data_IF_915016461171
#
_entry.id   IF_915016461171
#
_cell.length_a   1.000
_cell.length_b   1.000
_cell.length_c   1.000
_cell.angle_alpha   90.00
_cell.angle_beta   90.00
_cell.angle_gamma   90.00
#
_symmetry.space_group_name_H-M   'P 1'
#
loop_
_entity.id
_entity.type
_entity.pdbx_description
1 polymer ?
#
# COMPACT_ATOMS: atom_id res chain seq x y z
N UNK A 1 -3.46 8.68 -1.87
CA UNK A 1 -2.48 7.99 -1.55
C UNK A 1 -1.49 7.22 -1.98
N UNK A 2 -0.52 6.65 -1.19
CA UNK A 2 0.73 6.69 -1.86
C UNK A 2 0.54 5.35 -2.57
N UNK A 3 0.84 4.95 -3.74
CA UNK A 3 0.82 4.21 -4.74
C UNK A 3 2.80 4.35 -4.44
N UNK A 4 3.20 3.35 -4.68
CA UNK A 4 5.10 2.99 -4.66
C UNK A 4 5.41 2.56 -5.76
N UNK A 5 5.92 3.52 -7.37
CA UNK A 5 6.24 2.56 -8.37
C UNK A 5 7.84 2.45 -8.09
N UNK A 6 8.33 1.27 -8.49
CA UNK A 6 9.53 0.72 -8.55
C UNK A 6 9.93 0.25 -9.89
N UNK A 7 11.10 1.20 -10.68
CA UNK A 7 11.51 1.06 -12.00
C UNK A 7 12.78 -0.04 -11.60
N UNK A 8 12.63 -1.09 -12.87
CA UNK A 8 13.66 -2.01 -12.74
C UNK A 8 15.23 -1.62 -12.92
N UNK A 9 16.16 -2.27 -12.50
CA UNK A 9 17.52 -1.84 -12.88
C UNK A 9 17.99 -1.97 -14.37
N UNK A 10 18.60 -0.60 -14.75
CA UNK A 10 19.16 -1.25 -15.91
C UNK A 10 20.21 -2.12 -15.99
N UNK A 11 20.40 -3.01 -16.78
CA UNK A 11 21.62 -4.10 -17.15
C UNK A 11 22.09 -2.71 -18.16
N UNK A 12 23.33 -2.21 -17.67
CA UNK A 12 24.29 -1.88 -18.96
C UNK A 12 23.99 -0.67 -19.85
N UNK A 13 24.24 0.19 -19.81
CA UNK A 13 24.42 2.03 -20.11
C UNK A 13 24.33 2.93 -19.44
N UNK A 14 25.57 3.93 -20.02
CA UNK A 14 26.11 4.74 -18.96
C UNK A 14 25.27 6.08 -17.89
N UNK A 15 25.41 6.00 -16.95
CA UNK A 15 25.06 6.75 -15.95
C UNK A 15 25.03 8.33 -16.42
N UNK A 16 24.13 8.79 -17.08
CA UNK A 16 23.48 9.98 -17.31
C UNK A 16 22.61 10.81 -16.01
N UNK A 17 23.67 11.65 -15.04
CA UNK A 17 23.35 11.92 -14.04
C UNK A 17 21.61 12.56 -13.63
N UNK A 18 21.22 11.67 -12.97
CA UNK A 18 20.57 11.96 -12.01
C UNK A 18 21.09 11.72 -10.32
N UNK A 19 22.24 12.05 -10.15
CA UNK A 19 22.42 12.56 -8.90
C UNK A 19 22.14 14.12 -9.03
N UNK A 20 21.18 14.44 -8.66
CA UNK A 20 20.60 15.88 -7.30
C UNK A 20 21.21 15.27 -6.10
N UNK A 21 21.73 16.09 -5.44
CA UNK A 21 21.95 15.87 -3.78
C UNK A 21 20.87 15.85 -3.39
N UNK A 22 20.78 14.41 -2.66
CA UNK A 22 19.88 13.99 -1.77
C UNK A 22 19.60 14.91 -0.31
N UNK A 23 19.22 15.79 -0.35
CA UNK A 23 18.79 16.90 0.70
C UNK A 23 18.30 16.15 1.92
N UNK A 24 18.95 16.41 3.08
CA UNK A 24 19.07 16.56 5.11
C UNK A 24 18.02 17.47 4.83
N UNK A 25 16.88 17.89 4.08
CA UNK A 25 15.82 18.35 4.35
C UNK A 25 14.14 18.40 3.41
N UNK A 26 13.57 18.61 4.67
CA UNK A 26 12.40 18.03 4.08
C UNK A 26 11.59 18.42 3.04
N UNK A 27 10.84 17.92 1.86
CA UNK A 27 9.94 18.59 1.11
C UNK A 27 9.25 19.60 1.07
N UNK A 28 9.40 21.05 1.54
CA UNK A 28 8.61 22.07 1.71
C UNK A 28 6.97 22.08 1.61
N UNK A 29 6.78 21.27 0.66
CA UNK A 29 4.82 20.43 0.71
C UNK A 29 4.64 19.46 1.90
N UNK A 30 5.37 19.46 2.70
CA UNK A 30 5.46 18.59 3.68
C UNK A 30 4.76 19.11 4.83
N UNK A 31 4.23 18.87 6.10
CA UNK A 31 3.01 20.09 7.24
C UNK A 31 4.70 19.99 8.12
N UNK A 32 5.04 20.68 8.99
CA UNK A 32 6.38 21.33 9.69
C UNK A 32 5.96 20.04 10.64
N UNK A 33 5.07 19.30 11.12
CA UNK A 33 5.20 18.07 11.77
C UNK A 33 5.70 17.06 11.60
N UNK A 34 6.25 16.71 10.57
CA UNK A 34 7.59 15.74 9.92
C UNK A 34 8.19 15.80 10.97
N UNK A 35 9.06 17.31 11.12
CA UNK A 35 10.10 17.31 12.32
C UNK A 35 10.04 16.04 13.55
N UNK A 36 8.98 15.98 13.64
CA UNK A 36 8.58 15.55 15.00
C UNK A 36 8.89 14.64 15.09
N UNK A 37 8.76 13.11 13.89
CA UNK A 37 9.38 12.10 13.52
C UNK A 37 10.74 11.31 13.85
N UNK A 38 10.40 10.48 15.26
CA UNK A 38 12.00 10.34 15.88
C UNK A 38 12.93 8.99 14.68
N UNK A 39 11.40 8.33 14.56
CA UNK A 39 12.16 6.71 13.46
C UNK A 39 12.71 7.48 12.77
N UNK A 40 14.21 6.70 12.57
CA UNK A 40 15.35 7.92 11.48
C UNK A 40 14.78 6.79 9.72
N UNK A 41 14.26 6.06 9.90
CA UNK A 41 14.00 5.13 8.71
C UNK A 41 12.44 5.95 7.70
N UNK A 42 11.86 6.16 8.91
CA UNK A 42 10.56 6.70 8.57
C UNK A 42 11.04 8.80 7.91
N UNK A 43 11.73 9.02 8.75
CA UNK A 43 12.29 10.63 8.54
C UNK A 43 13.44 10.34 7.23
N UNK A 44 13.72 9.44 6.68
CA UNK A 44 14.65 8.99 5.49
C UNK A 44 13.71 9.20 4.44
N UNK A 45 12.41 8.14 4.68
CA UNK A 45 11.72 8.12 3.37
C UNK A 45 10.77 9.57 3.38
N UNK A 46 10.86 10.15 4.82
CA UNK A 46 9.90 11.39 4.35
C UNK A 46 10.37 12.54 3.43
N UNK A 47 11.71 12.75 3.87
CA UNK A 47 12.72 13.22 2.92
C UNK A 47 12.89 13.31 1.51
N UNK A 48 12.83 12.21 0.74
CA UNK A 48 12.46 11.01 0.00
C UNK A 48 11.06 11.74 -0.74
N UNK A 49 9.96 12.18 -0.02
CA UNK A 49 8.52 11.93 -0.58
C UNK A 49 8.79 13.02 -1.95
N UNK A 50 8.11 12.50 -2.74
CA UNK A 50 8.13 13.74 -3.83
C UNK A 50 6.56 13.48 -4.54
N UNK A 51 5.62 14.99 -4.51
CA UNK A 51 4.77 14.60 -5.56
C UNK A 51 4.62 14.96 -7.02
N UNK A 52 3.79 13.71 -7.01
CA UNK A 52 3.99 13.42 -8.43
C UNK A 52 2.81 13.64 -9.21
N UNK A 53 3.01 14.22 -10.21
CA UNK A 53 1.74 15.12 -11.57
C UNK A 53 1.02 13.43 -11.77
N UNK A 54 -0.31 13.56 -12.32
CA UNK A 54 -0.81 12.43 -12.70
C UNK A 54 -0.49 11.83 -13.93
N UNK A 55 0.32 12.44 -14.89
CA UNK A 55 0.89 12.05 -16.13
C UNK A 55 1.98 11.63 -15.78
N UNK A 56 2.79 11.52 -14.55
CA UNK A 56 4.11 11.20 -14.37
C UNK A 56 4.69 10.26 -15.12
N UNK A 57 3.81 8.64 -15.55
CA UNK A 57 4.79 8.09 -16.57
C UNK A 57 4.89 8.44 -17.73
N UNK A 58 3.97 9.08 -18.33
CA UNK A 58 4.14 9.45 -19.98
C UNK A 58 5.24 10.17 -20.02
N UNK A 59 5.56 11.57 -18.80
CA UNK A 59 6.36 12.38 -19.07
C UNK A 59 7.72 12.00 -18.36
N UNK A 60 7.99 11.27 -17.76
CA UNK A 60 9.08 11.25 -16.49
C UNK A 60 9.99 9.69 -16.61
N UNK A 61 8.35 8.44 -16.60
CA UNK A 61 9.31 7.36 -16.80
C UNK A 61 9.41 6.41 -17.60
N UNK A 62 8.67 6.64 -18.71
CA UNK A 62 8.57 6.53 -20.62
C UNK A 62 9.11 4.70 -20.45
N UNK A 63 8.91 3.69 -19.27
CA UNK A 63 9.27 2.41 -19.45
C UNK A 63 8.70 1.59 -18.48
N UNK A 64 8.42 0.08 -18.87
CA UNK A 64 7.41 -0.32 -17.74
C UNK A 64 8.21 -0.31 -16.39
N UNK A 65 7.06 -0.30 -15.45
CA UNK A 65 7.50 -0.24 -13.85
C UNK A 65 6.84 -1.37 -13.47
N UNK A 66 7.26 -1.88 -11.79
CA UNK A 66 7.00 -2.86 -10.74
C UNK A 66 5.59 -1.65 -10.37
N UNK A 67 4.62 -2.11 -10.51
CA UNK A 67 3.82 -1.56 -9.61
C UNK A 67 3.25 -2.13 -7.99
N UNK A 68 3.43 -1.29 -7.50
CA UNK A 68 3.33 -1.98 -5.68
C UNK A 68 2.14 -0.67 -4.97
N UNK A 69 0.97 -1.35 -4.44
CA UNK A 69 -0.24 -0.91 -4.04
C UNK A 69 -0.58 -1.67 -2.61
N UNK A 70 -0.17 -0.90 -1.97
CA UNK A 70 -0.97 -1.44 -0.31
C UNK A 70 -2.14 -0.74 0.23
N UNK A 71 -3.16 -1.60 0.75
CA UNK A 71 -4.42 -2.06 1.39
C UNK A 71 -5.31 -0.98 -0.53
N UNK A 72 -5.95 -0.09 -0.02
CA UNK A 72 -6.82 0.73 -0.77
C UNK A 72 -5.99 1.22 -2.38
N UNK A 73 -5.07 1.17 -2.21
CA UNK A 73 -3.72 1.39 -3.08
C UNK A 73 -3.67 0.34 -3.91
N UNK A 74 -3.94 -1.21 -3.84
CA UNK A 74 -3.87 -2.02 -4.57
C UNK A 74 -5.12 -1.78 -5.45
N UNK A 75 -6.57 -1.66 -4.91
CA UNK A 75 -7.43 -1.16 -5.86
C UNK A 75 -6.89 -0.64 -7.19
N UNK A 76 -6.48 1.18 -6.97
CA UNK A 76 -5.74 2.00 -8.09
C UNK A 76 -4.72 1.35 -8.45
N UNK A 77 -3.94 0.31 -8.11
CA UNK A 77 -3.15 -0.50 -9.04
C UNK A 77 -3.42 -1.69 -9.64
N UNK A 78 -4.66 -2.24 -9.77
CA UNK A 78 -5.27 -3.28 -10.33
C UNK A 78 -5.87 -2.20 -11.51
N UNK A 79 -6.78 -1.07 -11.21
CA UNK A 79 -7.46 -0.13 -11.98
C UNK A 79 -6.25 0.29 -13.28
N UNK A 80 -4.93 0.57 -12.66
CA UNK A 80 -3.85 1.23 -13.41
C UNK A 80 -3.38 0.37 -14.28
N UNK A 81 -3.37 -1.16 -13.80
CA UNK A 81 -2.63 -1.74 -14.41
C UNK A 81 -4.19 -2.48 -15.50
N UNK A 82 -4.90 -2.70 -15.11
CA UNK A 82 -5.85 -3.07 -16.17
C UNK A 82 -6.05 -2.08 -17.72
N UNK A 83 -5.95 -0.86 -16.92
CA UNK A 83 -6.41 0.25 -18.02
C UNK A 83 -4.84 1.01 -18.85
N UNK A 84 -3.34 0.55 -18.11
CA UNK A 84 -2.33 1.28 -18.83
C UNK A 84 -1.12 -0.04 -18.82
N UNK A 85 -1.79 -1.26 -19.58
CA UNK A 85 -1.13 -2.55 -19.31
C UNK A 85 0.41 -3.06 -20.07
N UNK A 86 0.61 -1.91 -20.54
CA UNK A 86 1.96 -1.12 -21.45
C UNK A 86 2.87 -0.92 -20.24
N UNK A 87 2.18 -0.42 -19.28
CA UNK A 87 3.01 0.65 -18.46
C UNK A 87 3.45 -0.35 -17.20
N UNK A 88 2.74 -1.64 -16.91
CA UNK A 88 2.86 -2.37 -15.59
C UNK A 88 3.66 -3.75 -16.13
N UNK A 89 5.01 -4.08 -15.86
CA UNK A 89 5.59 -5.37 -16.20
C UNK A 89 5.20 -6.72 -14.99
N UNK A 90 5.02 -6.05 -13.79
CA UNK A 90 4.60 -6.36 -12.32
C UNK A 90 3.68 -5.99 -11.11
N UNK A 91 2.71 -6.89 -10.87
CA UNK A 91 1.90 -6.47 -10.05
C UNK A 91 2.13 -6.76 -8.48
N UNK A 92 2.45 -5.61 -7.61
CA UNK A 92 2.81 -6.24 -6.18
C UNK A 92 1.75 -5.79 -4.80
N UNK A 93 0.42 -6.34 -4.66
CA UNK A 93 -0.27 -6.17 -4.07
C UNK A 93 0.02 -6.33 -2.11
N UNK A 94 0.02 -5.53 -1.62
CA UNK A 94 0.08 -5.72 0.06
C UNK A 94 -1.40 -5.37 0.80
N UNK A 95 -1.75 -6.43 1.35
CA UNK A 95 -3.28 -6.44 2.10
C UNK A 95 -3.94 -5.91 1.65
N UNK A 96 -4.83 -6.27 0.28
CA UNK A 96 -5.49 -5.58 -0.29
C UNK A 96 -6.43 -5.09 0.06
N UNK A 97 -6.89 -4.15 -0.35
CA UNK A 97 -8.83 -3.24 0.20
C UNK A 97 -9.26 -3.78 -1.29
N UNK A 98 -9.31 -4.72 -1.85
CA UNK A 98 -10.31 -4.84 -3.61
C UNK A 98 -11.34 -4.98 -3.65
N UNK A 99 -12.12 -5.70 -2.25
CA UNK A 99 -13.38 -6.00 -2.29
C UNK A 99 -14.53 -5.16 -2.00
N UNK A 100 -14.08 -4.65 -1.56
CA UNK A 100 -14.63 -3.00 -0.95
C UNK A 100 -15.29 -2.32 -2.03
N UNK A 101 -17.12 -2.30 -1.62
CA UNK A 101 -17.87 -1.50 -2.61
C UNK A 101 -18.23 -0.14 -2.71
N UNK A 102 -17.29 0.62 -2.73
CA UNK A 102 -16.32 1.60 -2.50
C UNK A 102 -17.21 1.92 -1.37
N UNK A 103 -17.57 3.25 -0.89
CA UNK A 103 -18.20 4.25 0.13
C UNK A 103 -19.14 3.91 0.45
N UNK A 104 -20.12 2.86 -0.53
CA UNK A 104 -21.84 2.33 0.12
C UNK A 104 -22.52 3.64 0.11
N UNK A 105 -23.53 3.02 1.21
CA UNK A 105 -24.70 3.97 1.82
C UNK A 105 -23.79 5.34 2.09
N UNK A 106 -22.36 5.53 2.79
CA UNK A 106 -21.97 7.08 2.96
C UNK A 106 -21.72 7.81 1.58
N UNK A 107 -22.42 7.16 0.52
CA UNK A 107 -21.72 8.60 -0.92
C UNK A 107 -23.42 9.11 -0.23
N UNK A 108 -24.28 8.86 -0.30
CA UNK A 108 -25.64 9.08 0.27
C UNK A 108 -26.03 10.46 1.07
N UNK A 109 -24.72 10.55 1.85
CA UNK A 109 -24.80 10.94 3.21
C UNK A 109 -24.61 12.80 2.99
N UNK A 110 -25.60 13.99 3.72
CA UNK A 110 -25.79 14.84 3.12
C UNK A 110 -23.99 15.37 3.32
N UNK A 111 -23.09 16.51 2.99
CA UNK A 111 -21.89 17.12 2.89
C UNK A 111 -21.79 17.34 4.74
N UNK A 112 -22.52 18.06 4.91
CA UNK A 112 -21.60 18.46 6.47
C UNK A 112 -22.02 17.22 7.38
N UNK A 113 -22.06 16.40 7.06
CA UNK A 113 -22.20 14.69 8.02
C UNK A 113 -21.13 14.27 7.33
N UNK A 114 -20.52 14.32 6.19
CA UNK A 114 -19.65 13.90 5.61
C UNK A 114 -18.12 14.57 6.38
N UNK A 115 -18.34 15.81 6.37
CA UNK A 115 -17.43 16.55 6.55
C UNK A 115 -17.03 16.75 8.28
N UNK A 116 -17.90 16.60 9.28
CA UNK A 116 -17.91 15.83 10.45
C UNK A 116 -17.31 14.68 10.70
N UNK A 117 -18.11 13.58 9.61
CA UNK A 117 -17.07 11.86 9.74
C UNK A 117 -15.44 12.18 9.43
N UNK A 118 -15.07 13.40 8.42
CA UNK A 118 -14.04 13.15 8.19
C UNK A 118 -13.27 13.71 9.35
N UNK A 119 -13.57 15.21 9.82
CA UNK A 119 -13.01 15.34 10.99
C UNK A 119 -12.32 14.90 12.28
N UNK A 120 -13.68 13.52 12.35
CA UNK A 120 -12.80 12.38 13.26
C UNK A 120 -12.00 11.51 12.94
N UNK A 121 -11.56 11.35 11.61
CA UNK A 121 -10.45 10.51 11.01
C UNK A 121 -8.82 11.29 11.48
N UNK A 122 -8.92 12.86 11.74
CA UNK A 122 -7.85 13.31 12.01
C UNK A 122 -7.36 13.44 13.45
N UNK A 123 -8.72 12.67 14.49
CA UNK A 123 -8.59 12.58 16.25
C UNK A 123 -7.54 11.48 16.45
N UNK A 124 -6.77 11.81 17.40
CA UNK A 124 -5.72 10.93 18.16
C UNK A 124 -6.36 9.15 18.32
N UNK A 125 -7.06 9.94 19.23
CA UNK A 125 -7.63 8.20 19.76
C UNK A 125 -8.26 7.86 18.90
N UNK A 126 -8.51 8.19 17.90
CA UNK A 126 -9.42 7.39 16.49
C UNK A 126 -7.87 6.85 15.79
N UNK A 127 -6.63 7.19 16.02
CA UNK A 127 -5.61 6.87 14.96
C UNK A 127 -5.10 5.68 16.00
N UNK A 128 -5.01 6.01 16.97
CA UNK A 128 -4.53 4.98 18.20
C UNK A 128 -5.07 3.80 17.96
N UNK A 129 -6.26 4.19 18.19
CA UNK A 129 -7.11 2.76 17.97
C UNK A 129 -6.98 1.83 16.75
N UNK A 130 -6.83 2.31 15.59
CA UNK A 130 -6.69 2.38 14.54
C UNK A 130 -5.02 1.29 14.29
N UNK A 131 -4.41 1.90 14.64
CA UNK A 131 -2.83 1.17 15.00
C UNK A 131 -2.86 0.13 15.76
N UNK A 132 -4.04 -0.37 16.77
CA UNK A 132 -3.92 -1.42 17.78
C UNK A 132 -4.76 -2.37 16.60
N UNK A 133 -5.28 -2.26 16.09
CA UNK A 133 -5.71 -3.27 15.22
C UNK A 133 -5.10 -3.38 13.73
N UNK A 134 -4.53 -2.26 13.34
CA UNK A 134 -3.51 -2.62 11.86
C UNK A 134 -1.89 -3.12 12.52
N UNK A 135 -1.33 -3.22 13.68
CA UNK A 135 -0.58 -3.90 14.18
C UNK A 135 -0.50 -5.50 14.49
N UNK A 136 -0.30 -6.33 14.34
CA UNK A 136 -0.30 -7.25 15.21
C UNK A 136 0.40 -7.18 16.50
N UNK A 137 1.77 -6.62 16.68
CA UNK A 137 2.41 -5.96 18.13
C UNK A 137 3.30 -4.84 17.82
N UNK A 138 2.77 -3.59 18.62
CA UNK A 138 3.71 -2.23 18.34
C UNK A 138 3.77 -1.73 20.05
N UNK A 139 4.82 -0.84 20.03
CA UNK A 139 4.73 -0.47 21.52
C UNK A 139 4.50 1.17 21.53
N UNK A 140 4.36 1.50 22.83
CA UNK A 140 3.30 2.70 22.58
C UNK A 140 4.28 4.11 21.89
N UNK A 141 5.51 3.70 22.09
CA UNK A 141 6.22 4.95 21.50
C UNK A 141 5.71 5.25 20.07
N UNK A 142 6.28 3.63 18.88
CA UNK A 142 6.11 3.64 18.00
C UNK A 142 4.60 3.71 17.30
N UNK A 143 3.57 3.60 18.44
CA UNK A 143 2.27 3.99 18.04
C UNK A 143 2.16 5.24 17.77
N UNK A 144 2.81 6.16 18.93
CA UNK A 144 2.64 7.55 18.79
C UNK A 144 3.36 8.36 17.14
N UNK A 145 4.14 7.38 17.06
CA UNK A 145 4.83 8.27 15.48
C UNK A 145 4.66 7.50 14.69
N UNK A 146 3.53 6.51 14.57
CA UNK A 146 2.61 6.02 13.49
C UNK A 146 1.21 7.02 13.55
N UNK A 147 0.79 7.17 14.19
CA UNK A 147 -0.26 8.67 14.67
C UNK A 147 -0.09 9.73 14.17
N UNK A 148 1.47 10.33 14.52
CA UNK A 148 2.21 11.39 14.38
C UNK A 148 2.01 11.33 12.27
N UNK A 149 3.07 10.53 11.72
CA UNK A 149 3.28 9.87 10.47
C UNK A 149 1.83 10.15 9.94
N UNK A 150 1.29 8.98 9.88
CA UNK A 150 -0.29 8.65 9.48
C UNK A 150 -1.42 9.95 9.42
N UNK A 151 -1.20 11.29 10.41
CA UNK A 151 -2.01 12.47 10.03
C UNK A 151 -1.30 13.70 9.14
N UNK A 152 -0.35 13.05 8.67
CA UNK A 152 0.79 14.47 8.05
C UNK A 152 -0.42 15.00 6.90
N UNK A 153 -0.78 14.13 6.31
CA UNK A 153 -1.30 14.28 4.96
C UNK A 153 -3.09 15.36 5.71
N UNK A 154 -3.71 14.99 7.20
CA UNK A 154 -5.04 15.33 7.16
C UNK A 154 -4.66 16.85 7.53
N UNK A 155 -3.31 17.45 7.65
CA UNK A 155 -2.84 18.81 7.85
C UNK A 155 -2.68 19.58 6.58
N UNK A 156 -2.79 18.91 5.37
CA UNK A 156 -3.16 19.64 3.98
C UNK A 156 -4.59 20.12 3.93
N UNK A 157 -4.52 22.05 3.69
CA UNK A 157 -5.61 22.21 3.32
C UNK A 157 -6.52 21.56 2.67
N UNK A 158 -6.56 20.76 1.59
CA UNK A 158 -7.54 20.21 0.68
C UNK A 158 -7.85 18.74 0.96
N UNK A 159 -6.81 18.71 2.05
CA UNK A 159 -7.52 17.45 2.42
C UNK A 159 -8.66 16.56 2.84
N UNK A 160 -9.43 17.58 3.87
CA UNK A 160 -11.00 17.33 3.85
C UNK A 160 -11.79 17.33 2.60
N UNK A 161 -11.67 18.04 1.89
CA UNK A 161 -12.68 18.15 0.71
C UNK A 161 -12.73 16.92 -0.62
N UNK A 162 -11.19 16.87 -0.42
CA UNK A 162 -10.33 15.81 -0.95
C UNK A 162 -11.59 14.20 -0.57
N UNK A 163 -10.91 14.11 0.67
CA UNK A 163 -11.65 12.59 1.11
C UNK A 163 -13.02 13.20 1.34
N UNK A 164 -13.70 13.93 1.01
CA UNK A 164 -15.50 14.34 1.35
C UNK A 164 -15.57 13.99 -0.04
N UNK A 165 -15.28 14.65 -1.36
CA UNK A 165 -15.09 14.49 -2.45
C UNK A 165 -15.27 12.28 -2.67
N UNK A 166 -13.82 12.21 -2.45
CA UNK A 166 -13.92 10.63 -2.59
C UNK A 166 -14.81 9.45 -2.12
N UNK A 167 -15.52 10.23 -0.53
CA UNK A 167 -16.63 9.25 -0.05
C UNK A 167 -18.16 9.77 -0.79
N UNK A 168 -18.15 10.71 -1.43
CA UNK A 168 -19.26 10.87 -2.28
C UNK A 168 -19.22 10.77 -3.46
N UNK A 169 -18.30 10.58 -4.42
CA UNK A 169 -18.00 9.52 -5.36
C UNK A 169 -18.57 8.70 -5.23
N UNK A 170 -18.37 7.96 -4.09
CA UNK A 170 -19.00 6.49 -4.11
C UNK A 170 -17.95 5.09 -4.03
N UNK A 171 -16.50 6.05 -3.23
CA UNK A 171 -15.32 5.52 -3.33
C UNK A 171 -14.29 5.02 -4.48
N UNK A 172 -14.05 4.11 -4.54
CA UNK A 172 -13.34 3.23 -5.57
C UNK A 172 -13.38 2.02 -5.47
N UNK A 173 -14.10 1.07 -6.89
CA UNK A 173 -14.61 -0.27 -6.91
C UNK A 173 -14.05 -0.94 -8.11
N UNK A 174 -13.06 -1.76 -7.75
CA UNK A 174 -12.16 -2.22 -9.12
C UNK A 174 -12.96 -3.68 -8.90
N UNK A 175 -13.97 -4.50 -8.64
CA UNK A 175 -14.11 -5.84 -8.07
C UNK A 175 -14.58 -6.38 -9.51
N UNK A 176 -14.87 -5.95 -10.84
CA UNK A 176 -15.15 -6.19 -11.79
C UNK A 176 -13.53 -6.21 -12.85
N UNK A 177 -12.53 -5.91 -12.52
CA UNK A 177 -11.45 -5.41 -13.05
C UNK A 177 -10.61 -6.73 -12.85
N UNK A 178 -10.40 -7.49 -11.57
CA UNK A 178 -9.46 -8.19 -10.85
C UNK A 178 -9.21 -9.08 -11.69
N UNK A 179 -10.42 -9.63 -12.13
CA UNK A 179 -9.79 -11.28 -13.36
C UNK A 179 -9.38 -10.33 -14.82
N UNK A 180 -9.23 -8.88 -15.00
CA UNK A 180 -8.63 -8.50 -16.01
C UNK A 180 -7.31 -8.25 -16.38
N UNK A 181 -6.73 -8.36 -14.51
CA UNK A 181 -5.04 -8.25 -14.94
C UNK A 181 -4.45 -9.41 -15.20
N UNK A 182 -3.54 -8.57 -16.39
CA UNK A 182 -2.77 -9.50 -17.27
C UNK A 182 -1.13 -9.75 -16.41
N UNK A 183 -1.21 -8.87 -15.71
CA UNK A 183 0.24 -9.01 -15.40
C UNK A 183 0.41 -9.99 -13.98
N UNK A 184 1.81 -10.51 -14.12
CA UNK A 184 1.74 -11.74 -12.89
C UNK A 184 1.72 -10.92 -11.96
N UNK A 185 1.19 -11.33 -10.43
CA UNK A 185 0.96 -10.36 -9.57
C UNK A 185 1.67 -11.04 -8.46
N UNK A 186 1.76 -10.33 -7.25
CA UNK A 186 2.71 -11.02 -5.93
C UNK A 186 1.36 -9.94 -4.90
N UNK A 187 1.37 -11.21 -4.12
CA UNK A 187 -0.11 -10.84 -2.88
C UNK A 187 0.67 -11.08 -2.05
N UNK A 188 0.99 -10.23 -0.94
CA UNK A 188 1.54 -9.83 0.56
C UNK A 188 0.81 -9.73 1.54
N UNK A 189 0.44 -11.02 2.46
CA UNK A 189 -1.01 -10.71 3.33
C UNK A 189 -0.53 -10.73 4.99
N UNK A 190 -0.63 -10.27 5.80
CA UNK A 190 -0.51 -10.25 6.94
C UNK A 190 -1.58 -11.35 7.66
N UNK A 191 -0.66 -12.23 8.16
CA UNK A 191 -1.64 -13.35 8.73
C UNK A 191 -2.38 -13.18 9.82
N UNK A 192 -2.32 -11.66 10.78
CA UNK A 192 -3.11 -11.24 11.24
C UNK A 192 -3.56 -9.69 11.56
N UNK A 193 -3.99 -9.63 10.19
CA UNK A 193 -4.42 -8.54 9.90
C UNK A 193 -5.77 -8.35 10.21
N UNK A 194 -6.39 -7.53 11.19
CA UNK A 194 -7.68 -7.04 11.72
C UNK A 194 -7.94 -6.02 11.16
N UNK A 195 -7.87 -5.50 10.32
CA UNK A 195 -8.41 -4.00 8.92
C UNK A 195 -9.36 -5.08 7.84
N UNK A 196 -8.55 -6.00 6.83
CA UNK A 196 -9.04 -6.50 6.42
C UNK A 196 -8.80 -8.33 6.21
N UNK A 197 -10.19 -8.39 6.02
CA UNK A 197 -10.43 -10.58 6.62
C UNK A 197 -9.25 -11.21 5.65
N UNK A 198 -8.62 -11.93 6.20
CA UNK A 198 -7.05 -12.65 5.38
C UNK A 198 -7.92 -13.76 4.67
N UNK A 199 -9.38 -14.19 4.98
CA UNK A 199 -9.65 -15.30 4.06
C UNK A 199 -10.01 -14.38 2.13
N UNK A 200 -9.97 -13.05 2.31
CA UNK A 200 -9.97 -12.50 0.59
C UNK A 200 -8.60 -12.59 0.20
N UNK A 201 -7.19 -12.75 1.26
CA UNK A 201 -6.21 -13.21 0.52
C UNK A 201 -6.49 -14.26 -0.53
N UNK A 202 -6.82 -15.50 0.17
CA UNK A 202 -6.76 -16.74 -1.13
C UNK A 202 -8.25 -16.56 -1.99
N UNK A 203 -9.21 -15.87 -1.46
CA UNK A 203 -10.40 -15.23 -2.79
C UNK A 203 -9.59 -14.73 -3.68
N UNK A 204 -8.78 -13.30 -3.45
CA UNK A 204 -7.81 -12.70 -4.50
C UNK A 204 -6.99 -13.63 -5.32
N UNK A 205 -6.10 -14.23 -4.65
CA UNK A 205 -5.04 -15.38 -5.19
C UNK A 205 -6.30 -16.01 -6.56
N UNK A 206 -7.28 -16.90 -6.15
CA UNK A 206 -8.46 -17.37 -7.02
C UNK A 206 -8.55 -16.72 -8.26
N UNK A 207 -9.32 -15.11 -7.65
CA UNK A 207 -9.99 -14.19 -8.89
C UNK A 207 -8.90 -13.68 -9.69
N UNK A 208 -7.37 -13.83 -9.15
CA UNK A 208 -6.20 -13.29 -10.33
C UNK A 208 -5.66 -14.03 -11.30
N UNK A 209 -5.51 -14.19 -12.54
CA UNK A 209 -5.31 -15.01 -13.22
C UNK A 209 -3.80 -15.81 -13.31
N UNK A 210 -2.87 -14.98 -12.48
CA UNK A 210 -1.45 -15.43 -12.87
C UNK A 210 -0.66 -14.52 -11.91
N UNK A 211 -1.11 -15.37 -10.25
CA UNK A 211 -0.58 -14.48 -8.66
C UNK A 211 0.06 -15.99 -7.79
N UNK A 212 0.65 -15.22 -6.82
CA UNK A 212 1.65 -15.91 -6.07
C UNK A 212 1.21 -15.24 -4.91
N UNK A 213 0.44 -15.95 -3.68
CA UNK A 213 0.48 -15.78 -2.56
C UNK A 213 1.10 -16.18 -1.59
N UNK A 214 1.60 -14.83 -0.92
CA UNK A 214 2.53 -14.88 0.12
C UNK A 214 2.24 -14.43 1.47
N UNK A 215 1.54 -15.26 2.57
CA UNK A 215 1.05 -15.20 4.22
C UNK A 215 2.30 -14.75 4.64
N UNK A 216 2.24 -13.48 5.52
CA UNK A 216 3.76 -13.15 6.22
C UNK A 216 3.17 -13.10 7.88
N UNK A 217 4.06 -14.33 8.08
CA UNK A 217 3.87 -15.01 9.56
C UNK A 217 3.84 -13.65 11.08
N UNK A 218 3.06 -13.51 11.81
CA UNK A 218 2.76 -12.79 12.89
C UNK A 218 2.91 -11.66 12.48
N UNK A 219 2.35 -10.88 11.88
CA UNK A 219 2.05 -9.90 10.73
C UNK A 219 0.62 -9.43 10.91
N UNK A 220 0.55 -7.90 10.67
CA UNK A 220 -0.83 -7.29 10.93
C UNK A 220 -1.24 -6.99 9.29
N UNK A 221 -1.84 -5.86 9.30
CA UNK A 221 -2.11 -4.94 7.92
C UNK A 221 -1.31 -3.91 7.58
N UNK A 222 0.46 -4.05 7.95
CA UNK A 222 1.27 -3.01 7.44
C UNK A 222 2.61 -4.12 7.43
N UNK A 223 2.36 -5.25 6.69
CA UNK A 223 3.66 -5.81 6.04
C UNK A 223 5.08 -5.14 5.96
N UNK A 224 5.23 -3.98 5.15
CA UNK A 224 6.06 -3.19 4.40
C UNK A 224 6.65 -2.30 5.70
N UNK A 225 5.57 -2.51 6.69
CA UNK A 225 6.42 -1.64 8.02
C UNK A 225 6.63 -2.40 9.39
N UNK A 226 5.88 -3.46 9.57
CA UNK A 226 6.07 -4.65 10.46
C UNK A 226 7.06 -5.62 10.41
N UNK A 227 7.06 -5.74 9.18
CA UNK A 227 8.19 -7.16 8.52
C UNK A 227 9.26 -6.31 7.31
N UNK A 228 9.56 -5.44 7.35
CA UNK A 228 10.37 -4.92 5.63
C UNK A 228 11.09 -5.82 5.18
N UNK A 229 12.30 -6.39 5.97
CA UNK A 229 13.34 -7.65 5.39
C UNK A 229 12.30 -8.97 4.65
N UNK A 230 11.14 -9.25 5.27
CA UNK A 230 10.59 -9.89 4.27
C UNK A 230 9.87 -9.53 3.40
N UNK A 231 9.24 -7.85 3.22
CA UNK A 231 8.51 -7.63 2.47
C UNK A 231 9.50 -7.60 1.14
N UNK A 232 10.93 -6.99 1.35
CA UNK A 232 11.93 -6.80 0.31
C UNK A 232 12.00 -7.96 -0.35
N UNK A 233 12.47 -8.99 0.58
CA UNK A 233 13.01 -10.00 0.01
C UNK A 233 11.91 -10.57 -0.78
N UNK A 234 11.02 -10.89 -0.52
CA UNK A 234 9.68 -11.20 -1.46
C UNK A 234 9.40 -10.62 -2.48
N UNK A 235 9.89 -9.33 -2.55
CA UNK A 235 9.48 -8.61 -4.06
C UNK A 235 10.77 -8.82 -4.60
N UNK A 236 12.11 -8.59 -3.89
CA UNK A 236 13.08 -8.82 -4.61
C UNK A 236 13.01 -10.46 -6.32
N UNK A 237 12.73 -11.11 -4.53
CA UNK A 237 12.72 -12.63 -5.39
C UNK A 237 11.94 -12.79 -6.46
N UNK A 238 9.98 -12.10 -6.54
CA UNK A 238 9.33 -12.20 -7.47
C UNK A 238 9.71 -11.32 -8.42
N UNK A 239 10.59 -10.24 -8.65
CA UNK A 239 11.24 -9.49 -9.88
C UNK A 239 11.80 -10.15 -10.65
N UNK A 240 12.95 -11.15 -9.75
CA UNK A 240 13.91 -11.92 -10.16
C UNK A 240 13.31 -12.83 -11.14
N UNK A 241 12.41 -13.35 -10.56
CA UNK A 241 12.01 -14.73 -11.40
C UNK A 241 12.09 -16.08 -10.64
N UNK A 242 12.89 -15.67 -9.29
CA UNK A 242 13.17 -17.15 -8.47
C UNK A 242 12.10 -17.68 -7.56
N UNK A 243 10.74 -17.01 -7.77
CA UNK A 243 9.67 -17.00 -6.89
C UNK A 243 9.20 -18.66 -7.40
N UNK A 244 9.11 -20.13 -7.07
CA UNK A 244 7.94 -20.82 -7.40
C UNK A 244 7.29 -21.28 -6.58
N UNK A 245 6.06 -21.39 -7.30
CA UNK A 245 4.53 -21.20 -6.41
C UNK A 245 4.70 -22.87 -5.56
N UNK A 246 4.53 -22.44 -4.30
CA UNK A 246 4.79 -23.44 -3.18
C UNK A 246 3.42 -23.64 -3.61
N UNK A 247 2.70 -24.82 -3.50
CA UNK A 247 1.28 -25.33 -3.12
C UNK A 247 1.08 -25.42 -1.28
N UNK A 248 -0.09 -24.68 -0.84
CA UNK A 248 0.18 -24.63 0.69
C UNK A 248 -0.24 -26.01 1.27
N UNK A 249 0.56 -26.21 1.72
CA UNK A 249 0.60 -27.45 2.84
C UNK A 249 -0.50 -27.23 3.72
N UNK A 250 -1.33 -27.58 3.59
CA UNK A 250 -1.95 -27.86 5.17
C UNK A 250 -2.60 -29.85 5.06
N UNK A 251 -0.83 -30.30 5.22
CA UNK A 251 -1.05 -31.43 5.75
C UNK A 251 -0.33 -31.80 6.81
N UNK A 252 -0.63 -31.62 8.23
CA UNK A 252 -0.52 -31.94 9.52
C UNK A 252 0.17 -33.43 9.50
N UNK A 253 2.01 -33.80 9.50
CA UNK A 253 2.53 -34.33 9.51
C UNK A 253 1.86 -35.42 11.00
N UNK A 254 0.63 -36.24 10.83
CA UNK A 254 0.26 -37.54 11.22
C UNK A 254 1.86 -38.07 12.04
N UNK A 255 2.52 -37.68 13.53
CA UNK A 255 3.07 -38.42 13.93
C UNK A 255 2.57 -39.79 14.51
N UNK A 256 3.16 -41.00 13.70
CA UNK A 256 2.78 -42.23 14.36
C UNK A 256 3.20 -43.02 15.62
N UNK A 257 2.48 -43.15 16.44
CA UNK A 257 3.10 -43.94 17.82
C UNK A 257 4.17 -44.60 18.45
N UNK A 258 4.82 -44.71 18.24
CA UNK A 258 6.07 -45.59 19.00
C UNK A 258 5.74 -46.00 20.39
#
# INVERSE_FOLDING_TARGET
MPVLAVAPARCGGSSSSINKSLGTVFPPFLPKEVERIVDPSARELAMRIQRVPVKLWRSHIQRPIVLVGPSLGAAVAIDFAVNHPETVTRLVLIDASVYAEGTGHLSKLPRLVAYAGVALLKSIPLRLYANLLAFNKISLGRSFDCVNIGRLHCLLPWWEDATVNFMVSGGYDVRHQIKQVKQKTLILWGEKDRIVNTDLALRLHDDLPNSVLHQVPDCGHLPHVEKPEFVVESISNFISGSMVDRPTSSALEAVPPS
#
